data_IF_157142174886
#
_entry.id   IF_157142174886
#
_cell.length_a   1.000
_cell.length_b   1.000
_cell.length_c   1.000
_cell.angle_alpha   90.00
_cell.angle_beta   90.00
_cell.angle_gamma   90.00
#
_symmetry.space_group_name_H-M   'P 1'
#
loop_
_entity.id
_entity.type
_entity.pdbx_description
1 polymer ?
#
# COMPACT_ATOMS: atom_id res chain seq x y z
N UNK A 1 15.87 4.40 11.65
CA UNK A 1 15.11 3.58 11.05
C UNK A 1 15.79 2.90 10.05
N UNK A 2 15.35 1.77 9.78
CA UNK A 2 16.32 0.84 8.87
C UNK A 2 14.74 0.65 8.13
N UNK A 3 14.78 1.56 6.48
CA UNK A 3 13.94 1.52 5.32
C UNK A 3 13.68 -0.24 5.10
N UNK A 4 13.00 -1.12 5.12
CA UNK A 4 12.78 -2.31 4.81
C UNK A 4 12.23 -2.03 3.29
N UNK A 5 12.27 -2.84 1.99
CA UNK A 5 11.70 -2.77 0.66
C UNK A 5 10.25 -2.91 1.43
N UNK A 6 9.57 -2.19 0.40
CA UNK A 6 7.63 -2.69 1.05
C UNK A 6 7.16 -3.40 -0.38
N UNK A 7 7.96 -3.24 -1.56
CA UNK A 7 7.70 -4.12 -2.59
C UNK A 7 7.59 -5.68 -2.51
N UNK A 8 6.80 -6.32 -2.29
CA UNK A 8 7.31 -7.55 -2.49
C UNK A 8 8.25 -8.07 -3.53
N UNK A 9 9.56 -9.14 -3.42
CA UNK A 9 10.32 -9.61 -4.18
C UNK A 9 9.76 -10.81 -5.16
N UNK A 10 9.24 -10.45 -6.59
CA UNK A 10 8.26 -11.45 -7.49
C UNK A 10 9.39 -12.71 -8.00
N UNK A 11 10.53 -12.29 -7.83
CA UNK A 11 11.82 -13.52 -8.43
C UNK A 11 12.18 -13.98 -7.14
N UNK A 12 12.52 -13.57 -5.84
CA UNK A 12 12.63 -14.35 -4.76
C UNK A 12 11.21 -15.51 -4.40
N UNK A 13 10.10 -15.05 -4.27
CA UNK A 13 9.13 -15.50 -4.20
C UNK A 13 9.18 -16.88 -5.71
N UNK A 14 8.92 -16.96 -6.82
CA UNK A 14 9.20 -17.68 -7.88
C UNK A 14 10.89 -18.89 -7.81
N UNK A 15 11.18 -18.40 -7.03
CA UNK A 15 12.37 -19.00 -6.68
C UNK A 15 11.99 -19.70 -5.58
N UNK A 16 11.30 -19.24 -4.93
CA UNK A 16 11.13 -20.46 -3.32
C UNK A 16 9.89 -21.37 -4.19
N UNK A 17 8.59 -20.89 -4.70
CA UNK A 17 7.49 -21.47 -5.07
C UNK A 17 7.36 -21.78 -6.43
N UNK A 18 8.26 -22.52 -7.11
CA UNK A 18 8.76 -22.99 -8.53
C UNK A 18 7.53 -23.31 -8.98
N UNK A 19 6.90 -24.37 -8.43
CA UNK A 19 5.97 -24.97 -9.03
C UNK A 19 4.15 -23.85 -8.94
N UNK A 20 4.25 -23.19 -8.06
CA UNK A 20 3.19 -22.76 -8.00
C UNK A 20 3.21 -21.20 -6.80
N UNK A 21 3.27 -20.25 -7.54
CA UNK A 21 3.89 -19.13 -6.85
C UNK A 21 2.75 -18.59 -5.77
N UNK A 22 1.58 -19.25 -5.82
CA UNK A 22 0.30 -18.63 -5.11
C UNK A 22 0.34 -19.49 -3.60
N UNK A 23 1.32 -20.15 -3.52
CA UNK A 23 1.14 -20.99 -2.12
C UNK A 23 2.11 -20.19 -1.36
N UNK A 24 2.84 -19.13 -1.88
CA UNK A 24 3.46 -17.95 -0.71
C UNK A 24 1.77 -17.01 0.33
N UNK A 25 1.20 -16.82 -0.88
CA UNK A 25 0.19 -16.36 -0.05
C UNK A 25 -0.52 -17.07 0.95
N UNK A 26 -0.86 -18.52 1.04
CA UNK A 26 -1.44 -19.09 1.61
C UNK A 26 -1.68 -18.98 3.42
N UNK A 27 -2.38 -18.76 4.12
CA UNK A 27 -2.04 -18.18 5.26
C UNK A 27 -2.10 -16.64 6.18
N UNK A 28 -1.39 -15.90 4.67
CA UNK A 28 -1.52 -14.65 5.25
C UNK A 28 -2.52 -13.87 4.71
N UNK A 29 -2.74 -12.97 5.40
CA UNK A 29 -3.78 -12.25 5.78
C UNK A 29 -3.50 -10.72 4.52
N UNK A 30 -4.27 -10.59 3.43
CA UNK A 30 -3.99 -9.98 2.33
C UNK A 30 -5.31 -8.19 2.53
N UNK A 31 -4.64 -7.53 2.45
CA UNK A 31 -6.07 -6.54 2.31
C UNK A 31 -6.14 -5.39 0.97
N UNK A 32 -6.85 -4.81 0.42
CA UNK A 32 -6.89 -4.34 -0.61
C UNK A 32 -6.83 -2.80 -0.32
N UNK A 33 -6.13 -2.14 -0.37
CA UNK A 33 -6.11 -0.78 -0.05
C UNK A 33 -7.47 0.20 -0.70
N UNK A 34 -8.16 0.74 -0.01
CA UNK A 34 -9.53 1.20 -0.67
C UNK A 34 -8.92 2.40 -1.13
N UNK A 35 -8.84 2.31 -2.54
CA UNK A 35 -8.69 3.55 -3.24
C UNK A 35 -9.82 5.19 -3.20
N UNK A 36 -9.91 6.28 -3.48
CA UNK A 36 -10.81 6.71 -3.54
C UNK A 36 -11.56 7.29 -4.91
N UNK A 37 -10.50 6.49 -6.13
CA UNK A 37 -11.17 6.57 -6.91
C UNK A 37 -12.46 5.40 -7.50
N UNK A 38 -12.48 4.47 -6.40
CA UNK A 38 -13.23 3.47 -6.11
C UNK A 38 -14.54 3.85 -6.12
N UNK A 39 -14.89 5.29 -5.44
CA UNK A 39 -15.91 5.43 -5.37
C UNK A 39 -16.59 5.99 -6.87
N UNK A 40 -15.94 5.80 -7.95
CA UNK A 40 -16.73 6.06 -9.47
C UNK A 40 -16.38 5.01 -10.22
N UNK A 41 -15.47 4.44 -9.95
CA UNK A 41 -15.32 2.82 -10.60
C UNK A 41 -15.48 1.98 -9.53
N UNK A 42 -16.35 1.56 -8.76
CA UNK A 42 -16.78 0.20 -7.76
C UNK A 42 -16.32 -0.92 -8.62
N UNK A 43 -16.91 -0.97 -9.66
CA UNK A 43 -16.15 -2.25 -10.18
C UNK A 43 -14.71 -2.98 -9.98
N UNK A 44 -13.81 -1.94 -10.05
CA UNK A 44 -12.24 -2.14 -9.72
C UNK A 44 -12.01 -3.03 -8.26
N UNK A 45 -12.85 -2.46 -7.23
CA UNK A 45 -12.46 -3.70 -5.85
C UNK A 45 -12.97 -4.58 -6.07
N UNK A 46 -14.11 -4.41 -6.05
CA UNK A 46 -15.38 -5.82 -6.68
C UNK A 46 -14.56 -7.04 -7.34
N UNK A 47 -13.54 -6.75 -8.80
CA UNK A 47 -13.11 -7.55 -9.52
C UNK A 47 -12.08 -8.13 -8.95
N UNK A 48 -11.28 -7.11 -7.76
CA UNK A 48 -10.05 -7.48 -7.44
C UNK A 48 -10.23 -8.59 -6.17
N UNK A 49 -11.48 -8.15 -5.49
CA UNK A 49 -11.82 -9.05 -3.89
C UNK A 49 -12.29 -10.29 -4.93
N UNK A 50 -13.38 -10.25 -5.82
CA UNK A 50 -13.77 -11.61 -6.65
C UNK A 50 -12.39 -12.74 -7.05
N UNK A 51 -11.75 -11.83 -7.73
CA UNK A 51 -10.41 -13.04 -8.07
C UNK A 51 -9.94 -13.31 -7.23
N UNK A 52 -9.52 -12.62 -6.09
CA UNK A 52 -8.48 -13.25 -4.90
C UNK A 52 -9.41 -14.37 -3.84
N UNK A 53 -10.63 -14.28 -3.59
CA UNK A 53 -11.78 -14.93 -2.99
C UNK A 53 -11.33 -16.36 -3.88
N UNK A 54 -11.74 -16.11 -5.21
CA UNK A 54 -11.95 -17.70 -5.88
C UNK A 54 -10.87 -18.28 -6.27
N UNK A 55 -9.59 -17.43 -5.82
CA UNK A 55 -8.01 -18.26 -5.33
C UNK A 55 -8.06 -18.29 -3.57
N UNK A 56 -9.11 -18.21 -3.34
CA UNK A 56 -9.34 -19.07 -1.90
C UNK A 56 -8.12 -18.25 -0.88
N UNK A 57 -7.72 -16.78 -1.21
CA UNK A 57 -7.12 -16.17 -0.60
C UNK A 57 -7.15 -15.41 0.52
N UNK A 58 -7.17 -15.18 1.87
CA UNK A 58 -8.03 -14.07 3.02
C UNK A 58 -7.51 -12.93 3.04
N UNK A 59 -8.48 -12.53 1.85
CA UNK A 59 -8.23 -10.88 1.68
C UNK A 59 -9.71 -10.47 1.95
N UNK A 60 -9.43 -9.07 2.48
CA UNK A 60 -10.22 -7.79 3.13
C UNK A 60 -10.29 -6.58 3.00
N UNK A 61 -10.63 -5.55 2.60
CA UNK A 61 -10.58 -4.06 2.50
C UNK A 61 -9.38 -4.07 3.67
N UNK A 62 -9.08 -2.88 3.34
CA UNK A 62 -8.18 -2.00 4.63
C UNK A 62 -9.06 -0.95 5.01
N UNK A 63 -9.10 -1.21 6.24
CA UNK A 63 -9.83 -0.27 7.00
C UNK A 63 -9.08 1.24 7.98
N UNK A 64 -9.81 2.13 8.26
CA UNK A 64 -8.95 3.11 9.16
C UNK A 64 -7.95 4.08 7.87
N UNK A 65 -7.38 3.64 6.92
CA UNK A 65 -6.67 4.07 6.15
C UNK A 65 -7.35 5.67 4.71
N UNK A 66 -6.80 6.57 5.12
CA UNK A 66 -7.09 7.32 4.35
C UNK A 66 -6.29 7.71 3.22
N UNK A 67 -6.56 8.19 2.30
CA UNK A 67 -6.82 9.65 0.82
C UNK A 67 -4.73 9.05 0.89
N UNK A 68 -4.31 8.23 0.28
CA UNK A 68 -2.64 8.54 -0.28
C UNK A 68 -2.26 9.78 -0.58
N UNK A 69 -2.99 10.96 -1.13
CA UNK A 69 -2.90 12.47 -1.05
C UNK A 69 -1.66 12.36 -2.29
N UNK A 70 -1.83 11.32 -3.37
CA UNK A 70 -0.82 11.54 -4.61
C UNK A 70 -1.29 12.95 -4.95
N UNK A 71 -1.99 12.90 -6.05
CA UNK A 71 -2.67 14.47 -6.67
C UNK A 71 -2.73 15.68 -6.11
N UNK A 72 -3.07 15.91 -4.72
CA UNK A 72 -2.56 16.93 -3.77
C UNK A 72 -1.39 17.47 -3.51
N UNK A 73 -0.30 16.12 -3.81
CA UNK A 73 0.94 16.64 -3.66
C UNK A 73 1.46 17.36 -4.84
N UNK A 74 1.29 16.00 -6.34
CA UNK A 74 1.27 16.58 -7.60
C UNK A 74 0.84 18.13 -7.97
N UNK A 75 -0.20 18.27 -7.27
CA UNK A 75 -0.78 19.67 -7.73
C UNK A 75 0.27 20.86 -6.81
N UNK A 76 0.84 20.60 -5.81
CA UNK A 76 1.39 21.08 -5.10
C UNK A 76 0.49 22.01 -3.88
N UNK A 77 -0.46 21.39 -3.77
CA UNK A 77 -1.06 21.79 -2.15
C UNK A 77 -0.81 21.22 -0.62
N UNK A 78 0.32 20.12 -0.74
CA UNK A 78 0.30 19.83 0.43
C UNK A 78 1.69 19.21 0.12
N UNK A 79 2.57 20.00 1.45
CA UNK A 79 4.25 20.29 1.30
C UNK A 79 4.90 18.45 1.51
N UNK A 80 6.24 17.96 0.93
CA UNK A 80 6.41 16.69 1.34
C UNK A 80 6.49 15.91 2.53
N UNK A 81 6.52 17.00 3.41
CA UNK A 81 6.31 16.27 5.06
C UNK A 81 4.95 16.25 4.98
N UNK A 82 4.18 16.62 4.84
CA UNK A 82 2.78 16.28 4.72
C UNK A 82 2.48 15.47 4.06
N UNK A 83 3.17 15.28 3.51
CA UNK A 83 2.56 13.95 1.81
C UNK A 83 3.76 12.68 2.68
N UNK A 84 4.77 12.67 3.15
CA UNK A 84 5.42 11.81 4.07
C UNK A 84 4.47 11.10 5.39
N UNK A 85 3.79 11.92 6.23
CA UNK A 85 3.00 11.92 7.11
C UNK A 85 2.05 11.11 7.06
N UNK A 86 0.83 11.53 6.33
CA UNK A 86 -0.52 10.89 5.65
C UNK A 86 0.21 9.64 5.09
N UNK A 87 1.14 9.62 4.44
CA UNK A 87 1.79 7.75 3.90
C UNK A 87 2.22 6.90 4.73
N UNK A 88 3.10 7.49 5.93
CA UNK A 88 3.20 6.59 7.16
C UNK A 88 2.61 6.11 8.25
N UNK A 89 1.26 7.09 8.58
CA UNK A 89 0.22 6.46 8.91
C UNK A 89 -0.49 5.58 8.40
N UNK A 90 -1.08 6.09 6.65
CA UNK A 90 -1.66 4.70 6.06
C UNK A 90 -0.86 3.16 6.08
N UNK A 91 0.40 3.82 6.53
CA UNK A 91 1.44 2.38 6.41
C UNK A 91 1.53 1.73 7.65
N UNK A 92 1.18 2.23 8.85
CA UNK A 92 0.85 2.19 10.31
C UNK A 92 -0.26 1.41 10.42
N UNK A 93 -1.30 1.89 9.92
CA UNK A 93 -3.10 1.44 9.90
C UNK A 93 -2.69 0.18 9.19
N UNK A 94 -2.10 0.04 7.76
CA UNK A 94 -2.64 -1.28 6.93
C UNK A 94 -1.86 -2.72 7.86
N UNK A 95 -0.45 -2.09 8.43
CA UNK A 95 0.34 -3.26 9.13
C UNK A 95 -0.31 -3.55 10.04
N UNK A 96 -1.24 -2.76 10.51
CA UNK A 96 -1.56 -3.30 12.05
C UNK A 96 -2.96 -4.52 11.25
N UNK A 97 -3.29 -4.87 10.00
CA UNK A 97 -4.54 -5.59 9.58
C UNK A 97 -3.88 -6.65 8.12
N UNK A 98 -2.83 -6.29 7.87
CA UNK A 98 -2.81 -7.77 7.04
C UNK A 98 -1.26 -7.56 6.61
N UNK A 99 -1.06 -8.72 6.00
CA UNK A 99 0.65 -9.41 5.98
C UNK A 99 1.23 -8.25 4.85
N UNK A 100 0.45 -8.30 3.44
CA UNK A 100 0.30 -8.20 2.19
C UNK A 100 -0.84 -7.02 2.28
N UNK A 101 -0.36 -6.33 1.44
CA UNK A 101 -1.28 -4.85 1.22
C UNK A 101 -1.61 -4.72 -0.58
N UNK A 102 -2.66 -4.48 -0.86
CA UNK A 102 -2.99 -5.00 -2.69
C UNK A 102 -3.57 -3.39 -3.24
N UNK A 103 -3.21 -3.26 -3.94
CA UNK A 103 -3.67 -1.92 -4.66
C UNK A 103 -4.19 -1.59 -5.67
N UNK A 104 -5.24 -1.45 -5.99
CA UNK A 104 -6.17 -1.62 -7.43
C UNK A 104 -5.96 -0.20 -8.14
N UNK A 105 -4.47 1.00 -7.58
CA UNK A 105 -4.57 1.96 -7.62
C UNK A 105 -3.28 2.26 -8.00
N UNK A 106 -2.85 2.35 -8.96
CA UNK A 106 -0.94 3.20 -9.23
C UNK A 106 -0.68 3.97 -8.53
N UNK A 107 -1.29 5.48 -8.30
CA UNK A 107 -1.41 6.20 -7.74
C UNK A 107 -1.26 6.37 -6.50
N UNK A 108 -1.74 5.44 -5.44
CA UNK A 108 -2.00 5.35 -4.34
C UNK A 108 -0.54 4.45 -4.08
N UNK A 109 -0.17 2.97 -4.82
CA UNK A 109 0.73 2.65 -4.77
C UNK A 109 2.05 3.30 -4.74
N UNK A 110 2.28 4.15 -5.79
CA UNK A 110 3.47 5.16 -6.00
C UNK A 110 3.42 6.40 -4.98
N UNK A 111 2.46 6.34 -4.13
CA UNK A 111 2.38 7.42 -3.07
C UNK A 111 3.13 7.06 -1.84
N UNK A 112 2.73 6.01 -1.39
CA UNK A 112 2.99 4.98 -0.18
C UNK A 112 4.61 5.24 -0.42
N UNK A 113 5.25 4.60 -1.69
CA UNK A 113 6.72 4.01 -1.54
C UNK A 113 7.47 5.73 -1.59
N UNK A 114 6.84 6.46 -2.33
CA UNK A 114 7.42 7.76 -2.47
C UNK A 114 7.40 8.60 -0.73
N UNK A 115 6.11 8.38 -0.51
CA UNK A 115 6.26 9.06 0.97
C UNK A 115 6.98 8.88 1.64
N UNK A 116 7.14 7.18 2.10
CA UNK A 116 8.31 6.66 2.73
C UNK A 116 9.51 6.97 2.13
N UNK A 117 9.87 7.16 1.14
CA UNK A 117 11.30 7.58 0.35
C UNK A 117 11.87 9.03 1.15
N UNK A 118 10.70 9.56 1.30
CA UNK A 118 10.82 11.37 1.55
C UNK A 118 11.27 11.32 2.99
N UNK A 119 11.03 9.78 3.66
CA UNK A 119 11.54 10.27 5.42
C UNK A 119 12.99 9.70 5.30
N UNK A 120 13.63 9.26 4.28
CA UNK A 120 15.34 9.40 4.08
C UNK A 120 15.98 10.34 4.49
N UNK A 121 15.27 11.73 4.27
CA UNK A 121 15.81 12.82 4.08
C UNK A 121 15.65 13.64 5.47
N UNK A 122 16.30 14.36 6.04
CA UNK A 122 16.36 14.25 7.95
C UNK A 122 15.80 15.77 7.98
N UNK A 123 15.78 16.26 6.84
CA UNK A 123 15.27 17.82 7.17
C UNK A 123 13.72 17.73 6.94
N UNK A 124 13.03 16.56 6.38
CA UNK A 124 11.73 15.86 5.91
C UNK A 124 11.29 15.82 7.11
N UNK A 125 12.01 14.23 7.99
CA UNK A 125 11.57 13.88 9.33
C UNK A 125 11.98 14.74 10.29
N UNK A 126 12.44 15.92 10.71
CA UNK A 126 12.62 16.67 11.53
C UNK A 126 11.08 17.95 10.80
N UNK A 127 10.84 18.00 10.32
CA UNK A 127 9.84 19.07 9.84
C UNK A 127 8.09 18.39 10.74
N UNK A 128 8.77 16.73 10.61
CA UNK A 128 7.03 15.85 10.86
C UNK A 128 7.09 15.85 12.66
N UNK A 129 7.98 16.11 13.71
CA UNK A 129 8.64 16.19 14.88
C UNK A 129 8.25 17.59 15.45
N UNK A 130 8.11 18.76 14.62
CA UNK A 130 7.52 19.60 15.27
C UNK A 130 5.82 20.27 14.83
#
# INVERSE_FOLDING_TARGET
MHFNNLALDLQEIKNKYPENPLEFFKGKKLCLFKACLEKYFPGVRWGFHDLLEELQLDVSICNDQSCCSGTFFQRNLITRAQFSAINERNLSEMNRQADIVLFSCNGCYNSLLRGRDFLKNTEVRNKLRN
#
